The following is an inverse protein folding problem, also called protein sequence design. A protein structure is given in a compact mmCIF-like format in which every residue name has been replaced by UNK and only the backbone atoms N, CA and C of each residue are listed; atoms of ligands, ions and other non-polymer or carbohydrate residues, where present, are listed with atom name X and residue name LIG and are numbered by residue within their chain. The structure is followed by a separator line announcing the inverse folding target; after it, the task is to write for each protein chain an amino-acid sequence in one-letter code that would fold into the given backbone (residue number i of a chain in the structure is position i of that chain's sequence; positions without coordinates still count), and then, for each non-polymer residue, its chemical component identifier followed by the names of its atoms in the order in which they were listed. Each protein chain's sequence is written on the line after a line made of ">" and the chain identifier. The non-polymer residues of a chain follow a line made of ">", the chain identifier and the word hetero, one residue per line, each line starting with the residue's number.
data_IF_726847064085
#
_entry.id   IF_726847064085
#
_cell.length_a   1.000
_cell.length_b   1.000
_cell.length_c   1.000
_cell.angle_alpha   90.00
_cell.angle_beta   90.00
_cell.angle_gamma   90.00
#
_symmetry.space_group_name_H-M   'P 1'
#
loop_
_entity.id
_entity.type
_entity.pdbx_description
1 polymer ?
#
# COMPACT_ATOMS: atom_id res chain seq x y z
N UNK A 1 15.84 -14.48 -21.01
CA UNK A 1 15.21 -15.06 -20.11
C UNK A 1 14.35 -13.59 -18.80
N UNK A 2 13.43 -13.84 -18.59
CA UNK A 2 13.25 -12.61 -17.35
C UNK A 2 13.31 -12.99 -15.86
N UNK A 3 13.91 -12.10 -15.60
CA UNK A 3 14.26 -12.48 -14.15
C UNK A 3 12.92 -12.20 -13.06
N UNK A 4 11.72 -12.12 -13.32
CA UNK A 4 10.28 -11.78 -12.91
C UNK A 4 9.26 -12.41 -13.60
N UNK A 5 8.13 -12.74 -12.76
CA UNK A 5 6.94 -12.78 -13.37
C UNK A 5 6.36 -11.67 -12.47
N UNK A 6 5.37 -11.23 -13.51
CA UNK A 6 4.08 -10.79 -12.38
C UNK A 6 2.73 -11.13 -12.79
N UNK A 7 2.04 -11.48 -12.22
CA UNK A 7 0.58 -12.07 -13.04
C UNK A 7 -0.03 -10.81 -11.61
N UNK A 8 -1.40 -10.48 -12.55
CA UNK A 8 -2.29 -9.41 -12.11
C UNK A 8 -3.57 -9.91 -13.29
N UNK A 9 -4.79 -9.35 -12.51
CA UNK A 9 -4.85 -9.86 -11.53
C UNK A 9 -5.48 -10.92 -10.53
N UNK A 10 -5.02 -11.54 -9.63
CA UNK A 10 -4.19 -12.67 -8.81
C UNK A 10 -4.93 -11.96 -6.84
N UNK A 11 -5.25 -12.62 -6.59
CA UNK A 11 -5.86 -12.80 -4.79
C UNK A 11 -5.63 -14.03 -4.18
N UNK A 12 -4.15 -13.86 -3.68
CA UNK A 12 -3.96 -15.20 -3.30
C UNK A 12 -4.93 -15.14 -1.94
N UNK A 13 -5.47 -15.99 -1.57
CA UNK A 13 -6.57 -16.74 -0.57
C UNK A 13 -5.63 -17.30 1.11
N UNK A 14 -4.47 -18.16 -0.05
CA UNK A 14 -4.51 -19.58 0.97
C UNK A 14 -3.34 -19.70 0.98
N UNK A 15 -2.06 -19.76 2.08
CA UNK A 15 -0.63 -19.99 1.91
C UNK A 15 -0.35 -21.22 2.67
N UNK A 16 0.05 -22.54 2.36
CA UNK A 16 -0.11 -23.72 2.95
C UNK A 16 1.39 -24.69 2.87
N UNK A 17 2.18 -25.05 4.02
CA UNK A 17 3.27 -25.69 3.98
C UNK A 17 2.71 -27.07 3.15
N UNK A 18 3.77 -27.53 2.06
CA UNK A 18 3.26 -29.11 1.68
C UNK A 18 4.47 -29.68 1.15
N UNK A 19 4.96 -30.40 1.92
CA UNK A 19 5.63 -31.37 1.22
C UNK A 19 7.41 -30.32 1.01
N UNK A 20 7.75 -29.74 1.95
CA UNK A 20 8.72 -28.51 1.83
C UNK A 20 8.74 -27.75 1.43
N UNK A 21 7.70 -27.01 0.64
CA UNK A 21 7.48 -26.05 -0.22
C UNK A 21 5.87 -25.53 0.68
N UNK A 22 5.67 -24.18 -0.05
CA UNK A 22 4.89 -23.16 0.13
C UNK A 22 4.05 -23.24 -0.92
N UNK A 23 2.70 -23.59 -0.71
CA UNK A 23 1.64 -23.86 -1.89
C UNK A 23 0.66 -22.49 -1.72
N UNK A 24 0.66 -21.45 -2.69
CA UNK A 24 -0.32 -20.28 -2.90
C UNK A 24 -1.50 -20.83 -3.44
N UNK A 25 -2.84 -20.43 -3.08
CA UNK A 25 -3.72 -20.62 -3.91
C UNK A 25 -4.54 -19.33 -3.99
N UNK A 26 -5.61 -19.45 -5.25
CA UNK A 26 -6.83 -18.31 -5.14
C UNK A 26 -7.90 -19.05 -4.73
N UNK A 27 -8.65 -19.20 -3.84
CA UNK A 27 -9.64 -20.03 -3.06
C UNK A 27 -9.28 -21.19 -3.43
N UNK A 28 -9.41 -22.16 -4.18
CA UNK A 28 -8.95 -23.85 -4.81
C UNK A 28 -7.79 -23.94 -5.46
N UNK A 29 -7.93 -22.85 -6.33
CA UNK A 29 -7.19 -23.04 -7.81
C UNK A 29 -5.47 -22.73 -7.54
N UNK A 30 -4.82 -23.15 -7.27
CA UNK A 30 -3.48 -23.49 -7.27
C UNK A 30 -2.85 -22.83 -8.01
N UNK A 31 -1.95 -21.45 -7.09
CA UNK A 31 -1.31 -20.35 -7.84
C UNK A 31 0.78 -20.47 -8.04
N UNK A 32 0.67 -21.17 -7.78
CA UNK A 32 2.32 -21.68 -7.48
C UNK A 32 2.87 -22.28 -6.34
N UNK A 33 3.79 -22.83 -6.19
CA UNK A 33 4.40 -23.31 -5.24
C UNK A 33 6.49 -22.93 -5.40
N UNK A 34 6.81 -23.20 -4.02
CA UNK A 34 7.85 -22.07 -3.96
C UNK A 34 8.48 -22.29 -2.46
N UNK A 35 9.84 -22.24 -2.77
CA UNK A 35 10.75 -22.46 -1.69
C UNK A 35 10.73 -21.39 -0.50
N UNK A 36 10.71 -20.20 -0.99
CA UNK A 36 10.29 -19.05 0.08
C UNK A 36 9.33 -17.84 -0.85
N UNK A 37 8.47 -17.52 0.79
CA UNK A 37 7.38 -16.91 0.69
C UNK A 37 8.06 -15.45 0.87
N UNK A 38 7.53 -14.36 0.46
CA UNK A 38 7.68 -13.02 0.97
C UNK A 38 6.22 -11.95 0.82
N UNK A 39 5.52 -11.34 2.19
CA UNK A 39 3.82 -11.48 1.99
C UNK A 39 4.45 -9.83 2.84
N UNK A 40 4.30 -8.64 1.35
CA UNK A 40 5.00 -7.69 1.49
C UNK A 40 3.47 -6.84 1.39
N UNK A 41 2.73 -7.26 2.41
CA UNK A 41 0.83 -6.65 2.80
C UNK A 41 1.08 -5.94 4.06
N UNK A 42 -0.46 -4.91 4.04
CA UNK A 42 -0.62 -4.48 5.59
C UNK A 42 -1.14 -5.91 6.45
N UNK A 43 -0.75 -5.64 7.65
CA UNK A 43 -0.47 -6.29 8.52
C UNK A 43 -1.81 -7.15 8.90
N UNK A 44 -3.22 -6.41 8.85
CA UNK A 44 -3.99 -6.68 9.50
C UNK A 44 -4.74 -7.70 7.89
N UNK A 45 -4.76 -7.37 6.88
CA UNK A 45 -4.94 -7.94 5.65
C UNK A 45 -3.93 -9.19 5.40
N UNK A 46 -3.13 -9.91 5.96
CA UNK A 46 -1.83 -10.84 5.57
C UNK A 46 -2.56 -11.74 6.58
N UNK A 47 -3.24 -11.42 7.72
CA UNK A 47 -3.96 -12.41 8.63
C UNK A 47 -4.95 -13.80 7.60
N UNK A 48 -5.68 -13.54 7.18
CA UNK A 48 -6.50 -14.24 6.10
C UNK A 48 -5.35 -15.31 5.82
N UNK A 49 -4.12 -15.40 4.98
CA UNK A 49 -2.42 -15.83 4.54
C UNK A 49 -2.26 -16.64 5.79
N UNK A 50 -2.34 -16.05 6.47
CA UNK A 50 -1.21 -16.62 8.03
C UNK A 50 -2.21 -17.57 8.48
N UNK A 51 -3.37 -17.52 8.35
CA UNK A 51 -4.21 -18.80 9.09
C UNK A 51 -4.26 -19.59 8.75
N UNK A 52 -4.02 -19.97 7.66
CA UNK A 52 -3.87 -21.12 6.49
C UNK A 52 -2.06 -21.99 6.43
N UNK A 53 -1.45 -20.51 7.13
CA UNK A 53 0.30 -20.98 6.59
C UNK A 53 1.11 -21.75 7.42
N UNK A 54 0.16 -22.79 8.50
CA UNK A 54 0.40 -23.32 9.44
C UNK A 54 1.49 -22.56 10.99
N UNK A 55 1.36 -21.64 10.70
CA UNK A 55 2.66 -20.71 11.75
C UNK A 55 1.76 -19.87 12.47
N UNK A 56 1.27 -20.83 13.98
CA UNK A 56 0.56 -20.12 14.58
C UNK A 56 0.78 -18.83 15.46
N UNK A 57 2.20 -18.84 15.73
CA UNK A 57 2.82 -17.96 16.64
C UNK A 57 2.59 -16.63 16.10
N UNK A 58 3.27 -16.51 14.85
CA UNK A 58 3.15 -15.71 13.58
C UNK A 58 1.80 -14.53 13.38
N UNK A 59 0.92 -15.91 13.34
CA UNK A 59 -0.65 -15.58 13.01
C UNK A 59 -1.11 -14.70 14.50
N UNK A 60 -0.44 -15.07 15.44
CA UNK A 60 -1.24 -14.43 16.54
C UNK A 60 -0.84 -13.20 16.88
N UNK A 61 0.82 -13.03 16.84
CA UNK A 61 1.30 -11.70 16.54
C UNK A 61 0.91 -10.72 15.73
N UNK A 62 1.11 -11.30 14.60
CA UNK A 62 0.05 -10.18 13.25
C UNK A 62 -1.34 -9.67 13.72
N UNK A 63 -2.00 -10.75 14.37
CA UNK A 63 -3.44 -10.32 14.71
C UNK A 63 -3.58 -8.87 15.83
N UNK A 64 -2.48 -9.27 16.50
CA UNK A 64 -2.52 -7.52 17.53
C UNK A 64 -1.99 -6.11 16.71
N UNK A 65 -1.79 -6.72 15.68
CA UNK A 65 -1.80 -4.95 14.58
C UNK A 65 -2.87 -4.88 14.61
N UNK A 66 -2.76 -3.40 15.09
CA UNK A 66 -3.93 -2.45 14.61
C UNK A 66 -3.91 -1.09 13.31
N UNK A 67 -4.32 -1.28 12.53
CA UNK A 67 -4.95 -0.16 11.39
C UNK A 67 -5.44 0.64 11.83
N UNK A 68 -4.95 2.03 11.53
CA UNK A 68 -5.90 3.72 11.96
C UNK A 68 -6.53 3.76 10.44
N UNK A 69 -7.38 3.91 10.50
CA UNK A 69 -8.03 4.51 9.22
C UNK A 69 -8.17 6.27 9.02
N UNK A 70 -7.29 6.38 7.73
CA UNK A 70 -7.03 7.36 6.68
C UNK A 70 -8.11 7.50 6.18
N UNK A 71 -8.77 9.14 6.52
CA UNK A 71 -9.83 9.60 5.20
C UNK A 71 -8.60 10.88 4.31
N UNK A 72 -8.92 10.47 3.06
CA UNK A 72 -8.14 11.39 2.17
C UNK A 72 -9.08 12.44 1.23
N UNK A 73 -8.94 13.07 1.08
CA UNK A 73 -9.90 14.38 -0.21
C UNK A 73 -9.08 14.20 -0.93
N UNK A 74 -9.27 14.17 -2.44
CA UNK A 74 -8.75 15.24 -3.66
C UNK A 74 -9.44 16.05 -4.03
N UNK A 75 -9.46 17.69 -4.22
CA UNK A 75 -10.24 18.93 -4.91
C UNK A 75 -9.51 19.28 -6.09
N UNK A 76 -9.81 19.42 -7.14
CA UNK A 76 -9.15 19.80 -8.50
C UNK A 76 -10.34 20.85 -8.77
N UNK A 77 -9.47 22.32 -9.09
CA UNK A 77 -9.70 23.35 -9.46
C UNK A 77 -9.40 24.02 -10.80
N UNK A 78 -10.66 24.25 -11.65
CA UNK A 78 -10.31 24.82 -12.80
C UNK A 78 -9.03 25.94 -13.20
N UNK A 79 -9.39 26.73 -12.44
CA UNK A 79 -8.04 27.67 -11.80
C UNK A 79 -7.28 27.57 -10.95
N UNK A 80 -6.24 28.62 -10.92
CA UNK A 80 -5.10 28.01 -9.35
C UNK A 80 -5.90 28.64 -8.38
N UNK A 81 -5.84 28.23 -7.41
CA UNK A 81 -6.41 28.75 -6.19
C UNK A 81 -6.03 30.00 -6.44
N UNK A 82 -6.21 31.55 -5.54
CA UNK A 82 -5.82 32.52 -5.05
C UNK A 82 -5.04 32.76 -3.96
N UNK A 83 -3.79 32.28 -4.37
CA UNK A 83 -3.13 31.68 -2.53
C UNK A 83 -2.31 32.74 -1.90
N UNK A 84 -2.21 34.14 -3.26
CA UNK A 84 -1.60 35.20 -2.48
C UNK A 84 0.13 35.23 -2.05
N UNK A 85 0.33 35.83 -0.90
CA UNK A 85 1.50 35.14 -0.51
C UNK A 85 1.74 33.81 -0.11
N UNK A 86 1.06 32.65 -0.15
CA UNK A 86 1.16 31.40 0.15
C UNK A 86 1.12 30.81 -1.57
N UNK A 87 1.86 31.63 -2.29
CA UNK A 87 1.89 31.11 -4.35
C UNK A 87 2.73 29.78 -3.98
N UNK A 88 3.35 29.73 -2.95
CA UNK A 88 4.75 28.31 -3.08
C UNK A 88 4.16 27.49 -2.10
N UNK A 89 3.07 27.49 -1.79
CA UNK A 89 2.42 26.24 -1.16
C UNK A 89 2.23 24.78 -1.32
N UNK A 90 3.62 24.02 -0.92
CA UNK A 90 3.71 22.56 -1.11
C UNK A 90 2.81 21.77 -0.18
N UNK A 91 2.50 22.00 0.73
CA UNK A 91 2.09 21.61 1.94
C UNK A 91 2.28 22.00 2.99
N UNK A 92 1.12 21.55 4.30
CA UNK A 92 1.18 21.94 5.50
C UNK A 92 0.43 21.18 6.55
N UNK A 93 0.99 20.68 7.86
CA UNK A 93 -0.20 20.60 8.79
C UNK A 93 -0.80 21.50 9.27
N UNK A 94 -2.27 20.89 9.30
CA UNK A 94 -3.32 21.87 9.79
C UNK A 94 -3.49 22.03 11.13
N UNK A 95 -3.65 23.31 11.77
CA UNK A 95 -3.97 23.28 13.05
C UNK A 95 -5.68 24.16 13.47
N UNK A 96 -6.36 23.84 14.22
CA UNK A 96 -7.35 24.64 14.57
C UNK A 96 -8.75 24.02 13.80
N UNK A 97 -8.93 22.71 12.83
CA UNK A 97 -9.60 22.43 11.96
C UNK A 97 -9.05 20.87 12.31
N UNK A 98 -9.80 19.81 13.52
CA UNK A 98 -10.44 18.93 13.64
C UNK A 98 -10.55 17.87 12.91
N UNK A 99 -10.90 17.96 11.73
CA UNK A 99 -10.81 16.93 10.61
C UNK A 99 -9.85 16.73 9.50
N UNK A 100 -8.85 17.80 10.09
CA UNK A 100 -8.07 17.90 8.51
C UNK A 100 -6.77 17.87 9.51
N UNK A 101 -5.45 16.62 9.16
CA UNK A 101 -4.32 16.86 9.98
C UNK A 101 -3.25 17.40 9.05
N UNK A 102 -3.67 17.19 7.15
CA UNK A 102 -2.40 17.44 6.73
C UNK A 102 -2.96 18.29 5.77
N UNK A 103 -2.60 18.72 4.67
CA UNK A 103 -3.06 19.20 3.58
C UNK A 103 -1.71 19.08 2.59
N UNK A 104 -1.84 19.21 0.81
CA UNK A 104 -0.90 19.22 -0.30
C UNK A 104 -1.62 19.49 -1.03
N UNK A 105 -0.44 20.37 -1.71
CA UNK A 105 -0.88 20.87 -3.30
C UNK A 105 -0.11 19.93 -4.23
N UNK A 106 -0.60 19.14 -5.00
CA UNK A 106 -0.25 18.29 -5.97
C UNK A 106 0.50 18.99 -6.87
N UNK A 107 0.03 20.19 -7.59
CA UNK A 107 0.81 20.97 -8.45
C UNK A 107 1.72 21.10 -8.32
N UNK A 108 2.41 21.61 -7.46
CA UNK A 108 3.64 22.38 -6.98
C UNK A 108 4.86 21.01 -6.77
N UNK A 109 3.92 19.61 -6.16
CA UNK A 109 5.04 18.71 -6.51
C UNK A 109 5.23 18.45 -7.44
N UNK A 110 4.73 18.13 -8.83
CA UNK A 110 4.75 17.94 -10.18
C UNK A 110 5.61 19.22 -10.95
N UNK A 111 5.29 19.92 -10.34
CA UNK A 111 6.44 20.99 -11.43
C UNK A 111 7.83 21.20 -11.11
N UNK A 112 8.00 20.88 -9.71
CA UNK A 112 9.19 21.13 -9.64
C UNK A 112 9.98 19.46 -10.23
N UNK A 113 9.05 18.50 -10.05
CA UNK A 113 9.85 17.43 -10.85
C UNK A 113 10.24 17.41 -12.72
N UNK A 114 9.92 18.80 -12.78
CA UNK A 114 9.70 18.92 -14.37
C UNK A 114 11.56 19.65 -14.90
N UNK A 115 12.14 20.12 -13.91
CA UNK A 115 13.01 21.07 -14.05
C UNK A 115 14.38 20.03 -14.02
N UNK A 116 14.38 19.25 -12.89
CA UNK A 116 15.85 18.18 -13.35
C UNK A 116 15.42 17.07 -14.39
N UNK A 117 14.52 17.00 -15.03
CA UNK A 117 15.02 16.18 -16.26
C UNK A 117 16.07 16.59 -17.39
N UNK A 118 16.61 15.00 -17.21
CA UNK A 118 18.07 16.01 -18.40
C UNK A 118 17.63 15.70 -20.14
N UNK A 119 17.46 16.71 -20.11
CA UNK A 119 17.55 17.55 -21.88
C UNK A 119 17.84 16.36 -22.91
#
# INVERSE_FOLDING_TARGET
>A
TSMFSIVRPCWISNLEPFNGMWHLSENVKLRGQFDVVVIAHKGKCANRLLGSSGLPQIARQMKRLELSSIWALLAAFEDPLPLGSASTFEGAFVKGVDSVSWMANNSAKLLNSQSDAPH
#
